data_IF_001770133686
#
_entry.id   IF_001770133686
#
_cell.length_a   1.000
_cell.length_b   1.000
_cell.length_c   1.000
_cell.angle_alpha   90.00
_cell.angle_beta   90.00
_cell.angle_gamma   90.00
#
_symmetry.space_group_name_H-M   'P 1'
#
loop_
_entity.id
_entity.type
_entity.pdbx_description
1 polymer ?
#
# COMPACT_ATOMS: atom_id res chain seq x y z
N UNK A 1 10.19 -23.09 -33.38
CA UNK A 1 9.94 -21.84 -31.98
C UNK A 1 9.12 -21.77 -31.15
N UNK A 2 8.94 -22.40 -29.74
CA UNK A 2 8.76 -23.19 -28.74
C UNK A 2 7.55 -21.79 -28.53
N UNK A 3 5.98 -22.53 -28.68
CA UNK A 3 4.87 -21.34 -28.22
C UNK A 3 4.74 -20.79 -27.03
N UNK A 4 5.19 -21.58 -25.95
CA UNK A 4 4.37 -21.10 -24.63
C UNK A 4 5.83 -20.40 -24.37
N UNK A 5 6.96 -20.17 -24.80
CA UNK A 5 7.82 -18.90 -24.61
C UNK A 5 7.52 -17.38 -24.72
N UNK A 6 6.86 -17.07 -25.79
CA UNK A 6 5.93 -16.43 -26.51
C UNK A 6 5.08 -16.02 -26.27
N UNK A 7 4.46 -16.76 -25.50
CA UNK A 7 3.33 -16.09 -24.50
C UNK A 7 3.94 -15.99 -23.30
N UNK A 8 4.71 -15.99 -22.39
CA UNK A 8 5.59 -15.65 -21.26
C UNK A 8 6.11 -13.97 -21.66
N UNK A 9 7.09 -14.16 -22.58
CA UNK A 9 7.38 -12.93 -23.03
C UNK A 9 6.54 -11.45 -23.45
N UNK A 10 5.34 -12.08 -23.94
CA UNK A 10 4.55 -11.03 -24.70
C UNK A 10 3.60 -10.55 -23.02
N UNK A 11 3.33 -11.84 -22.00
CA UNK A 11 2.79 -11.09 -21.13
C UNK A 11 3.57 -9.75 -20.15
N UNK A 12 5.16 -10.08 -19.95
CA UNK A 12 5.72 -9.22 -19.45
C UNK A 12 5.87 -8.07 -19.50
N UNK A 13 6.34 -8.24 -21.99
CA UNK A 13 5.85 -6.79 -21.90
C UNK A 13 4.93 -6.00 -22.19
N UNK A 14 3.93 -6.67 -21.80
CA UNK A 14 2.78 -5.98 -21.48
C UNK A 14 2.57 -5.63 -20.05
N UNK A 15 2.99 -6.62 -19.22
CA UNK A 15 2.75 -6.00 -17.67
C UNK A 15 4.14 -4.88 -17.09
N UNK A 16 5.11 -4.75 -18.31
CA UNK A 16 5.97 -3.70 -18.23
C UNK A 16 5.71 -2.59 -18.96
N UNK A 17 4.87 -2.66 -20.02
CA UNK A 17 4.28 -0.92 -20.74
C UNK A 17 2.99 -0.79 -19.60
N UNK A 18 2.40 -1.63 -18.79
CA UNK A 18 1.38 -1.07 -17.73
C UNK A 18 1.76 -0.51 -16.96
N UNK A 19 3.34 -0.65 -16.44
CA UNK A 19 3.39 0.11 -15.05
C UNK A 19 4.59 1.12 -14.63
N UNK A 20 4.91 2.01 -15.48
CA UNK A 20 5.89 2.69 -15.40
C UNK A 20 6.16 3.36 -14.16
N UNK A 21 5.14 3.67 -13.46
CA UNK A 21 5.22 4.27 -12.03
C UNK A 21 5.71 3.11 -10.56
N UNK A 22 5.61 2.04 -10.69
CA UNK A 22 5.51 0.65 -9.88
C UNK A 22 7.22 0.61 -10.31
N UNK A 23 7.42 0.53 -11.73
CA UNK A 23 9.09 0.06 -11.93
C UNK A 23 9.99 1.18 -11.59
N UNK A 24 9.13 2.41 -12.05
CA UNK A 24 10.46 3.18 -11.60
C UNK A 24 10.40 3.23 -9.42
N UNK A 25 9.42 2.74 -9.26
CA UNK A 25 10.18 3.12 -7.44
C UNK A 25 10.98 1.68 -7.39
N UNK A 26 10.71 0.78 -8.07
CA UNK A 26 11.67 -0.24 -7.63
C UNK A 26 13.09 0.05 -8.57
N UNK A 27 13.35 0.70 -9.22
CA UNK A 27 14.60 0.97 -9.88
C UNK A 27 15.05 1.65 -8.74
N UNK A 28 14.43 3.09 -8.67
CA UNK A 28 15.10 4.06 -7.59
C UNK A 28 15.22 3.60 -6.38
N UNK A 29 14.39 2.18 -5.48
CA UNK A 29 14.88 1.82 -4.49
C UNK A 29 16.06 0.94 -4.83
N UNK A 30 16.10 0.00 -5.90
CA UNK A 30 17.50 -1.23 -6.40
C UNK A 30 18.76 -0.07 -6.28
N UNK A 31 18.29 1.26 -6.89
CA UNK A 31 20.04 2.41 -6.86
C UNK A 31 20.45 2.61 -5.38
N UNK A 32 19.76 2.64 -5.02
CA UNK A 32 19.31 3.35 -3.40
C UNK A 32 20.70 2.58 -2.97
N UNK A 33 19.50 1.10 -2.98
CA UNK A 33 20.51 -0.50 -1.94
C UNK A 33 21.68 -0.17 -2.95
N UNK A 34 22.40 -0.08 -4.05
CA UNK A 34 23.49 -0.08 -4.45
C UNK A 34 24.07 0.87 -4.27
N UNK A 35 24.02 1.70 -4.11
CA UNK A 35 24.62 3.41 -3.67
C UNK A 35 24.86 3.19 -2.45
N UNK A 36 23.91 2.62 -1.35
CA UNK A 36 24.65 2.76 0.04
C UNK A 36 25.35 1.62 0.10
N UNK A 37 25.69 0.29 -0.30
CA UNK A 37 26.60 -0.66 -0.02
C UNK A 37 27.65 -0.12 0.20
N UNK A 38 28.84 0.54 0.32
CA UNK A 38 30.06 0.90 1.14
C UNK A 38 30.01 2.11 2.53
N UNK A 39 28.70 2.07 2.86
CA UNK A 39 27.84 3.02 3.65
C UNK A 39 27.74 2.34 5.20
N UNK A 40 26.80 1.36 4.44
CA UNK A 40 25.52 0.49 5.76
C UNK A 40 25.82 -0.87 5.81
N UNK A 41 24.99 -1.74 6.67
CA UNK A 41 24.81 -2.71 6.82
C UNK A 41 23.62 -3.21 5.66
N UNK A 42 23.34 -4.82 5.34
CA UNK A 42 22.49 -5.19 4.29
C UNK A 42 20.64 -4.56 4.60
N UNK A 43 20.93 -4.63 6.08
CA UNK A 43 19.07 -4.30 6.76
C UNK A 43 19.09 -3.29 6.93
N UNK A 44 20.21 -2.15 6.78
CA UNK A 44 19.50 -1.09 7.07
C UNK A 44 19.93 -0.32 4.99
N UNK A 45 20.44 -0.72 4.70
CA UNK A 45 20.21 -0.61 3.05
C UNK A 45 18.86 -1.25 2.49
N UNK A 46 18.24 -2.11 2.83
CA UNK A 46 17.21 -2.67 2.43
C UNK A 46 15.83 -1.45 3.01
N UNK A 47 16.02 -1.16 4.38
CA UNK A 47 15.28 0.06 4.90
C UNK A 47 14.97 0.81 4.16
N UNK A 48 16.32 1.63 3.68
CA UNK A 48 16.32 2.73 2.94
C UNK A 48 15.66 3.18 1.39
N UNK A 49 15.65 1.46 0.53
CA UNK A 49 15.24 1.38 -0.43
C UNK A 49 13.96 1.33 -0.64
N UNK A 50 13.16 0.37 0.80
CA UNK A 50 12.15 0.07 0.86
C UNK A 50 11.46 1.39 1.17
N UNK A 51 11.92 2.75 1.98
CA UNK A 51 11.44 3.74 1.90
C UNK A 51 11.07 4.76 0.66
N UNK A 52 12.23 4.65 -0.39
CA UNK A 52 12.17 5.38 -1.43
C UNK A 52 11.42 4.78 -2.43
N UNK A 53 10.68 3.61 -2.52
CA UNK A 53 10.37 2.74 -3.19
C UNK A 53 8.68 3.11 -2.60
N UNK A 54 8.34 3.20 -1.23
CA UNK A 54 7.41 3.36 -0.54
C UNK A 54 6.32 4.83 -0.90
N UNK A 55 7.30 5.49 -0.66
CA UNK A 55 7.41 7.20 -0.82
C UNK A 55 6.67 7.92 -1.88
N UNK A 56 7.57 7.07 -3.12
CA UNK A 56 7.69 7.39 -4.37
C UNK A 56 6.24 6.93 -4.68
N UNK A 57 6.29 5.95 -4.60
CA UNK A 57 4.89 5.18 -4.63
C UNK A 57 3.68 5.70 -4.56
N UNK A 58 3.64 6.19 -2.95
CA UNK A 58 2.70 6.91 -2.33
C UNK A 58 2.14 8.40 -3.45
N UNK A 59 3.13 9.35 -3.56
CA UNK A 59 3.17 10.28 -4.35
C UNK A 59 2.30 10.13 -5.33
N UNK A 60 2.83 8.95 -6.15
CA UNK A 60 2.66 8.52 -7.58
C UNK A 60 0.85 8.25 -7.73
N UNK A 61 0.38 7.68 -6.31
CA UNK A 61 -0.89 7.08 -6.11
C UNK A 61 -1.62 8.31 -5.53
N UNK A 62 -0.97 8.95 -4.99
CA UNK A 62 -2.13 10.47 -4.71
C UNK A 62 -2.08 11.72 -5.66
N UNK A 63 -0.96 11.43 -6.58
CA UNK A 63 -1.09 12.32 -8.04
C UNK A 63 -2.31 11.70 -9.17
N UNK A 64 -2.01 10.47 -8.85
CA UNK A 64 -3.37 9.63 -9.33
C UNK A 64 -4.83 9.88 -9.00
N UNK A 65 -4.91 10.23 -7.76
CA UNK A 65 -5.84 10.40 -7.13
C UNK A 65 -6.58 11.90 -7.49
N UNK A 66 -5.59 13.05 -7.21
CA UNK A 66 -5.53 14.40 -7.32
C UNK A 66 -5.84 14.42 -8.83
N UNK A 67 -5.61 13.86 -9.66
CA UNK A 67 -5.60 14.70 -11.24
C UNK A 67 -6.54 14.00 -11.60
N UNK A 68 -7.02 13.28 -11.53
CA UNK A 68 -8.49 12.46 -12.23
C UNK A 68 -9.61 12.50 -11.75
N UNK A 69 -10.51 12.66 -12.18
CA UNK A 69 -12.02 13.42 -12.46
C UNK A 69 -12.56 12.02 -12.42
N UNK A 70 -13.76 12.19 -11.62
CA UNK A 70 -14.60 10.61 -11.42
C UNK A 70 -14.83 9.83 -12.87
N UNK A 71 -15.86 10.90 -14.03
CA UNK A 71 -15.87 10.18 -15.18
C UNK A 71 -14.54 9.45 -16.46
N UNK A 72 -13.45 9.60 -16.03
CA UNK A 72 -12.21 9.04 -16.39
C UNK A 72 -12.26 7.65 -15.77
N UNK A 73 -12.36 7.70 -14.44
CA UNK A 73 -12.09 6.14 -13.70
C UNK A 73 -12.55 5.13 -14.27
N UNK A 74 -14.14 5.21 -14.81
CA UNK A 74 -14.83 4.54 -15.59
C UNK A 74 -14.55 3.45 -16.54
N UNK A 75 -13.26 4.48 -17.53
CA UNK A 75 -12.95 3.84 -18.72
C UNK A 75 -11.66 3.53 -18.63
N UNK A 76 -10.82 4.06 -17.54
CA UNK A 76 -9.61 3.42 -17.32
C UNK A 76 -9.31 1.88 -16.39
N UNK A 77 -10.53 1.73 -15.61
CA UNK A 77 -10.60 0.77 -14.42
C UNK A 77 -10.79 -0.31 -15.35
N UNK A 78 -11.53 -0.59 -16.27
CA UNK A 78 -11.44 -1.63 -17.59
C UNK A 78 -10.36 -2.14 -18.07
N UNK A 79 -9.11 -1.24 -17.89
CA UNK A 79 -8.15 -1.49 -18.32
C UNK A 79 -6.93 -1.65 -17.65
N UNK A 80 -6.56 -1.25 -16.65
CA UNK A 80 -6.03 -1.75 -15.50
C UNK A 80 -6.21 -2.85 -14.79
N UNK A 81 -7.17 -4.09 -15.10
CA UNK A 81 -8.18 -5.26 -14.28
C UNK A 81 -6.43 -6.13 -13.89
N UNK A 82 -5.33 -6.04 -13.91
CA UNK A 82 -4.42 -7.11 -13.01
C UNK A 82 -3.69 -6.07 -11.76
N UNK A 83 -3.58 -5.00 -12.10
CA UNK A 83 -2.38 -4.50 -11.38
C UNK A 83 -2.97 -4.00 -9.69
N UNK A 84 -4.24 -3.59 -9.70
CA UNK A 84 -4.78 -3.13 -8.15
C UNK A 84 -4.32 -4.59 -7.30
N UNK A 85 -5.13 -5.83 -7.49
CA UNK A 85 -4.45 -6.87 -6.69
C UNK A 85 -3.22 -7.40 -6.25
N UNK A 86 -2.09 -7.11 -7.00
CA UNK A 86 -0.70 -7.18 -7.05
C UNK A 86 -0.34 -6.21 -6.11
N UNK A 87 -0.90 -5.07 -6.30
CA UNK A 87 -0.44 -3.81 -5.18
C UNK A 87 -0.33 -4.03 -3.87
N UNK A 88 -2.19 -4.75 -3.60
CA UNK A 88 -2.39 -5.10 -2.76
C UNK A 88 -1.19 -6.18 -1.72
N UNK A 89 -1.24 -7.19 -2.78
CA UNK A 89 -0.30 -8.22 -2.61
C UNK A 89 1.23 -7.94 -1.94
N UNK A 90 1.52 -6.84 -2.91
CA UNK A 90 3.06 -6.65 -2.04
C UNK A 90 3.17 -5.54 -1.14
N UNK A 91 1.71 -4.54 -1.15
CA UNK A 91 1.52 -4.20 0.61
C UNK A 91 1.93 -4.54 1.15
N UNK A 92 0.88 -5.81 1.25
CA UNK A 92 0.71 -6.90 2.40
C UNK A 92 2.28 -7.67 2.96
N UNK A 93 2.34 -8.39 1.53
CA UNK A 93 4.06 -8.48 1.76
C UNK A 93 5.10 -7.88 2.62
N UNK A 94 4.75 -6.00 2.47
CA UNK A 94 5.66 -5.08 2.76
C UNK A 94 5.61 -4.76 4.40
N UNK A 95 4.06 -5.18 4.54
CA UNK A 95 3.07 -4.83 5.52
C UNK A 95 4.12 -5.84 6.56
N UNK A 96 3.78 -6.83 6.63
CA UNK A 96 4.32 -8.47 7.08
C UNK A 96 6.38 -8.17 7.08
N UNK A 97 6.94 -7.46 5.99
CA UNK A 97 7.92 -7.60 6.32
C UNK A 97 8.64 -6.32 7.68
N UNK A 98 7.53 -5.38 7.55
CA UNK A 98 8.03 -4.42 8.29
C UNK A 98 7.46 -5.08 9.66
N UNK A 99 6.69 -5.43 10.14
CA UNK A 99 6.39 -5.94 11.32
C UNK A 99 7.14 -7.37 11.62
N UNK A 100 8.07 -7.81 10.74
CA UNK A 100 9.25 -8.69 11.43
C UNK A 100 10.21 -8.05 11.36
N UNK A 101 10.77 -6.97 10.87
CA UNK A 101 11.56 -5.87 11.40
C UNK A 101 11.47 -5.51 12.53
N UNK A 102 10.09 -5.00 12.92
CA UNK A 102 9.83 -4.67 13.83
C UNK A 102 10.25 -5.40 15.21
N UNK A 103 9.90 -6.92 15.23
CA UNK A 103 10.24 -8.38 15.92
C UNK A 103 12.06 -7.63 16.39
N UNK A 104 12.78 -7.92 15.36
CA UNK A 104 14.08 -8.39 15.30
C UNK A 104 14.74 -7.16 15.58
N UNK A 105 14.09 -5.66 15.42
CA UNK A 105 14.74 -4.19 16.16
C UNK A 105 14.51 -4.69 17.21
N UNK A 106 13.60 -4.92 18.19
CA UNK A 106 12.95 -5.00 19.48
C UNK A 106 14.23 -6.27 19.87
N UNK A 107 14.51 -7.31 19.70
CA UNK A 107 15.39 -7.93 20.20
C UNK A 107 16.99 -7.55 20.16
N UNK A 108 17.17 -6.38 19.42
CA UNK A 108 18.59 -5.98 19.46
C UNK A 108 18.98 -4.46 20.17
N UNK A 109 17.38 -3.78 20.25
CA UNK A 109 17.71 -2.06 20.92
C UNK A 109 18.71 -2.16 22.05
N UNK A 110 19.18 -3.44 23.13
CA UNK A 110 20.19 -3.30 23.95
C UNK A 110 21.61 -2.72 23.44
N UNK A 111 21.75 -3.10 22.44
CA UNK A 111 22.98 -2.81 21.80
C UNK A 111 24.10 -1.34 20.84
N UNK A 112 23.23 -0.60 20.36
CA UNK A 112 23.37 0.73 19.53
C UNK A 112 23.79 1.83 20.86
N UNK A 113 24.60 2.72 20.48
CA UNK A 113 24.67 3.54 21.09
C UNK A 113 25.42 4.83 20.68
N UNK A 114 24.88 6.19 20.52
CA UNK A 114 25.23 7.73 19.96
C UNK A 114 24.24 7.64 18.63
N UNK A 115 24.49 8.76 17.66
CA UNK A 115 23.82 9.61 16.59
C UNK A 115 22.90 8.15 15.68
N UNK A 116 23.83 6.97 15.53
CA UNK A 116 23.16 5.95 15.29
C UNK A 116 22.08 5.68 15.37
N UNK A 117 21.62 5.66 16.95
CA UNK A 117 20.18 5.22 17.05
C UNK A 117 19.22 6.17 16.61
N UNK A 118 19.10 7.49 16.55
CA UNK A 118 18.39 8.51 16.18
C UNK A 118 17.72 8.18 14.80
N UNK A 119 19.64 8.03 13.70
CA UNK A 119 18.74 7.92 12.18
C UNK A 119 18.16 6.23 12.31
N UNK A 120 18.55 5.46 13.03
CA UNK A 120 17.58 4.11 12.97
C UNK A 120 16.00 4.42 13.15
N UNK A 121 15.99 4.71 13.89
CA UNK A 121 14.48 5.08 14.58
C UNK A 121 13.77 6.37 13.44
N UNK A 122 14.24 7.12 12.83
CA UNK A 122 13.91 7.99 11.85
C UNK A 122 13.33 6.94 10.93
N UNK A 123 14.61 5.87 10.18
CA UNK A 123 14.41 5.18 9.12
C UNK A 123 13.12 4.18 9.43
N UNK A 124 12.94 3.32 10.53
CA UNK A 124 11.70 2.68 11.27
C UNK A 124 10.89 3.29 11.48
N UNK A 125 10.40 4.44 11.97
CA UNK A 125 9.85 4.86 11.99
C UNK A 125 8.48 5.24 10.50
N UNK A 126 9.45 5.91 9.76
CA UNK A 126 9.31 6.28 8.41
C UNK A 126 8.90 5.12 7.49
N UNK A 127 9.56 3.95 7.72
CA UNK A 127 9.46 2.55 6.97
C UNK A 127 7.27 2.29 7.38
N UNK A 128 7.56 2.42 9.16
CA UNK A 128 6.07 1.96 9.52
C UNK A 128 4.94 3.22 9.11
N UNK A 129 5.12 4.22 9.01
CA UNK A 129 4.18 5.57 8.77
C UNK A 129 4.12 4.98 6.75
N UNK A 130 5.14 4.79 6.14
CA UNK A 130 4.84 4.47 4.80
C UNK A 130 4.55 3.21 4.25
N UNK A 131 4.39 1.73 5.32
CA UNK A 131 3.68 0.63 4.94
C UNK A 131 2.25 1.04 5.32
N UNK A 132 2.02 2.02 6.65
CA UNK A 132 0.72 2.12 7.03
C UNK A 132 -0.44 2.62 5.80
N UNK A 133 0.34 3.77 5.10
CA UNK A 133 -0.34 4.77 4.31
C UNK A 133 0.04 3.59 3.16
N UNK A 134 0.39 3.10 2.29
CA UNK A 134 -0.05 2.03 1.14
C UNK A 134 -0.56 1.21 1.38
N UNK A 135 -1.31 1.16 2.40
CA UNK A 135 -2.57 -0.17 2.62
C UNK A 135 -3.89 0.64 2.29
N UNK A 136 -4.16 1.36 3.29
CA UNK A 136 -5.92 1.75 2.15
C UNK A 136 -5.50 2.58 1.13
N UNK A 137 -4.30 3.23 0.72
CA UNK A 137 -4.51 3.84 -0.35
C UNK A 137 -4.38 2.64 -1.83
N UNK A 138 -3.84 1.78 -1.14
CA UNK A 138 -4.06 0.44 -1.71
C UNK A 138 -5.23 -0.19 -2.19
N UNK A 139 -5.80 -0.05 -1.06
CA UNK A 139 -7.58 -0.52 -1.03
C UNK A 139 -8.19 0.73 -1.74
N UNK A 140 -7.71 1.90 -1.76
CA UNK A 140 -8.95 2.96 -2.10
C UNK A 140 -8.65 2.37 -3.91
N UNK A 141 -7.14 2.17 -4.65
CA UNK A 141 -7.78 1.85 -5.67
C UNK A 141 -8.47 0.73 -6.03
N UNK A 142 -8.40 -0.41 -5.19
CA UNK A 142 -8.94 -1.84 -5.00
C UNK A 142 -10.41 -1.59 -5.62
N UNK A 143 -11.14 -0.66 -4.48
CA UNK A 143 -12.35 0.17 -4.32
C UNK A 143 -12.74 0.39 -5.76
N UNK A 144 -12.38 1.32 -6.07
CA UNK A 144 -12.67 2.28 -7.44
C UNK A 144 -12.59 1.08 -8.35
N UNK A 145 -11.43 -0.24 -8.72
CA UNK A 145 -11.58 -1.44 -9.52
C UNK A 145 -12.99 -1.61 -9.52
N UNK A 146 -13.35 -2.78 -8.49
CA UNK A 146 -13.93 -3.35 -8.16
C UNK A 146 -15.30 -2.83 -8.65
N UNK A 147 -15.82 -2.10 -7.60
CA UNK A 147 -16.76 -0.96 -7.58
C UNK A 147 -17.05 -0.88 -9.17
N UNK A 148 -16.48 -0.12 -10.13
CA UNK A 148 -16.36 -0.02 -11.94
C UNK A 148 -15.93 -1.16 -12.53
N UNK A 149 -15.57 -2.36 -11.87
CA UNK A 149 -15.83 -3.79 -12.88
C UNK A 149 -17.03 -4.41 -12.88
N UNK A 150 -18.15 -4.30 -11.50
CA UNK A 150 -19.45 -4.74 -11.56
C UNK A 150 -20.23 -4.36 -12.54
N UNK A 151 -20.82 -5.59 -13.33
CA UNK A 151 -21.41 -5.63 -14.72
C UNK A 151 -23.03 -4.98 -14.20
N UNK A 152 -23.38 -4.99 -12.98
CA UNK A 152 -24.69 -4.38 -12.52
C UNK A 152 -24.64 -3.45 -11.92
N UNK A 153 -25.13 -1.85 -12.93
CA UNK A 153 -24.84 -1.06 -12.25
C UNK A 153 -25.74 -0.55 -11.83
N UNK A 154 -27.20 -1.01 -11.57
CA UNK A 154 -27.87 -0.96 -11.09
C UNK A 154 -28.25 -1.33 -9.38
N UNK A 155 -27.12 -2.44 -8.62
CA UNK A 155 -26.19 -3.08 -7.72
C UNK A 155 -25.25 -2.14 -7.51
N UNK A 156 -25.02 -1.32 -6.81
CA UNK A 156 -23.72 -0.24 -6.86
C UNK A 156 -23.02 -1.40 -5.49
N UNK A 157 -22.10 -1.71 -5.33
CA UNK A 157 -21.83 -2.56 -4.38
C UNK A 157 -21.14 -1.76 -3.25
N UNK A 158 -20.82 -0.47 -2.79
CA UNK A 158 -20.76 1.04 -1.93
C UNK A 158 -21.98 1.61 -2.32
N UNK A 159 -22.63 2.21 -0.96
CA UNK A 159 -23.68 2.81 -1.24
C UNK A 159 -23.28 4.10 -0.36
N UNK A 160 -22.94 5.39 -1.40
CA UNK A 160 -22.79 6.80 -0.57
C UNK A 160 -23.58 7.29 -0.31
N UNK A 161 -23.99 8.07 1.08
CA UNK A 161 -25.12 9.02 1.86
C UNK A 161 -25.53 10.05 0.33
N UNK A 162 -24.93 10.72 -0.02
CA UNK A 162 -25.41 11.22 -1.37
C UNK A 162 -25.68 10.53 -2.70
N UNK A 163 -26.04 9.38 -2.69
CA UNK A 163 -26.22 8.74 -3.92
C UNK A 163 -25.32 8.80 -5.16
N UNK A 164 -24.62 9.09 -5.07
CA UNK A 164 -23.73 9.99 -6.19
C UNK A 164 -23.39 8.55 -7.08
N UNK A 165 -23.98 8.29 -8.61
CA UNK A 165 -23.59 7.10 -9.51
C UNK A 165 -22.15 7.08 -9.95
N UNK A 166 -21.10 7.61 -9.66
CA UNK A 166 -20.32 7.82 -10.40
C UNK A 166 -19.09 8.61 -9.11
N UNK A 167 -18.40 7.89 -8.31
CA UNK A 167 -17.85 8.08 -7.26
C UNK A 167 -16.69 7.70 -7.85
N UNK A 168 -16.01 9.39 -7.32
CA UNK A 168 -14.14 10.01 -7.55
C UNK A 168 -13.47 8.83 -6.14
N UNK A 169 -11.86 8.75 -6.89
CA UNK A 169 -10.95 8.23 -6.26
C UNK A 169 -10.76 9.30 -5.01
N UNK A 170 -11.85 10.22 -4.52
CA UNK A 170 -11.56 10.82 -2.95
C UNK A 170 -12.85 10.00 -2.39
N UNK A 171 -14.06 9.62 -2.85
CA UNK A 171 -14.56 9.21 -2.19
C UNK A 171 -14.29 7.43 -1.84
N UNK A 172 -13.74 6.79 -2.73
CA UNK A 172 -12.72 5.30 -2.70
C UNK A 172 -12.18 5.81 -1.15
N UNK A 173 -11.12 6.58 -1.77
CA UNK A 173 -10.02 7.23 -0.62
C UNK A 173 -10.40 7.14 0.84
N UNK A 174 -11.81 8.17 1.04
CA UNK A 174 -12.65 8.56 2.00
C UNK A 174 -12.78 7.47 2.87
N UNK A 175 -13.79 6.15 2.22
CA UNK A 175 -13.85 4.95 2.64
C UNK A 175 -12.59 4.30 3.14
N UNK A 176 -11.84 3.56 2.18
CA UNK A 176 -10.73 3.15 2.32
C UNK A 176 -10.25 3.41 4.31
N UNK A 177 -9.98 4.78 4.30
CA UNK A 177 -9.05 5.44 5.12
C UNK A 177 -10.28 4.85 6.08
N UNK A 178 -11.65 5.54 5.92
CA UNK A 178 -11.89 5.51 7.34
C UNK A 178 -12.00 3.48 7.95
N UNK A 179 -11.90 3.14 7.37
CA UNK A 179 -11.57 1.30 7.83
C UNK A 179 -10.50 1.36 8.27
N UNK A 180 -9.42 2.00 7.45
CA UNK A 180 -7.96 1.58 8.22
C UNK A 180 -7.55 2.05 9.55
N UNK A 181 -8.11 3.31 9.40
CA UNK A 181 -8.26 4.73 10.99
C UNK A 181 -9.13 3.83 11.82
N UNK A 182 -10.64 3.57 11.82
CA UNK A 182 -11.23 3.55 12.38
C UNK A 182 -12.00 2.15 12.67
N UNK A 183 -11.94 1.11 11.58
CA UNK A 183 -12.86 -0.47 11.79
C UNK A 183 -13.83 -0.51 10.97
N UNK A 184 -14.79 0.77 11.18
CA UNK A 184 -15.67 1.59 10.54
C UNK A 184 -16.39 2.61 11.38
N UNK A 185 -16.71 3.44 10.97
CA UNK A 185 -17.27 4.54 11.15
C UNK A 185 -17.48 5.62 10.06
N UNK A 186 -17.74 4.58 9.19
CA UNK A 186 -18.12 5.31 7.76
C UNK A 186 -19.67 5.51 7.21
N UNK A 187 -19.68 6.85 6.68
CA UNK A 187 -21.27 6.81 6.38
C UNK A 187 -21.61 5.90 4.76
N UNK A 188 -20.91 5.72 4.84
CA UNK A 188 -20.70 4.93 3.05
C UNK A 188 -20.85 3.28 3.63
N UNK A 189 -22.25 2.40 2.79
CA UNK A 189 -22.69 1.26 3.45
C UNK A 189 -22.40 0.29 2.30
N UNK A 190 -21.92 -1.13 2.71
CA UNK A 190 -21.49 -1.98 1.81
C UNK A 190 -22.90 -3.06 1.44
N UNK A 191 -23.19 -2.76 -0.05
CA UNK A 191 -23.87 -3.06 -0.85
C UNK A 191 -24.18 -4.69 -1.20
N UNK A 192 -23.02 -5.15 -1.63
CA UNK A 192 -22.30 -6.74 -2.20
C UNK A 192 -22.09 -7.44 -1.21
N UNK A 193 -21.97 -9.08 -0.72
CA UNK A 193 -21.40 -9.76 -0.58
C UNK A 193 -20.09 -9.66 -0.51
N UNK A 194 -19.23 -9.57 -1.88
CA UNK A 194 -18.04 -9.31 -2.10
C UNK A 194 -17.19 -8.76 -2.12
N UNK A 195 -17.93 -7.49 -1.78
CA UNK A 195 -17.10 -6.12 -1.20
C UNK A 195 -17.18 -6.39 -0.01
N UNK A 196 -17.97 -7.02 0.83
CA UNK A 196 -18.02 -7.19 2.39
C UNK A 196 -16.78 -8.06 2.59
N UNK A 197 -16.34 -9.32 1.94
CA UNK A 197 -15.47 -10.35 1.79
C UNK A 197 -14.08 -9.29 1.70
N UNK A 198 -13.80 -8.33 1.22
CA UNK A 198 -12.39 -7.51 1.00
C UNK A 198 -12.64 -6.28 2.49
N UNK A 199 -13.69 -6.01 2.57
CA UNK A 199 -13.83 -4.84 3.63
C UNK A 199 -13.50 -5.71 4.73
N UNK A 200 -13.77 -7.05 5.18
CA UNK A 200 -13.47 -7.66 6.22
C UNK A 200 -12.03 -7.96 6.25
N UNK A 201 -11.44 -8.20 4.89
CA UNK A 201 -9.89 -8.38 4.96
C UNK A 201 -9.03 -7.79 5.05
N UNK A 202 -9.44 -5.73 4.96
CA UNK A 202 -8.93 -4.76 5.18
C UNK A 202 -8.90 -4.47 6.93
N UNK A 203 -9.75 -4.63 7.28
CA UNK A 203 -10.47 -4.34 8.48
C UNK A 203 -9.34 -5.39 9.01
N UNK A 204 -8.77 -6.92 8.87
CA UNK A 204 -8.40 -6.98 9.88
C UNK A 204 -7.25 -7.08 9.54
N UNK A 205 -6.61 -6.52 8.49
CA UNK A 205 -5.48 -6.67 8.47
C UNK A 205 -4.94 -5.19 9.07
N UNK A 206 -5.82 -4.03 8.95
CA UNK A 206 -5.91 -2.65 9.50
C UNK A 206 -5.81 -2.30 11.10
N UNK A 207 -6.72 -3.68 11.88
CA UNK A 207 -6.80 -4.08 13.27
C UNK A 207 -5.23 -4.74 13.67
N UNK A 208 -4.65 -5.21 12.66
CA UNK A 208 -3.39 -5.85 13.44
C UNK A 208 -2.22 -4.72 13.34
N UNK A 209 -2.70 -4.22 11.89
CA UNK A 209 -1.13 -3.21 11.89
C UNK A 209 -1.44 -1.95 12.97
N UNK A 210 -2.41 -1.69 13.36
CA UNK A 210 -2.67 -0.64 14.49
C UNK A 210 -2.39 -1.54 16.07
N UNK A 211 -2.69 -2.59 16.25
CA UNK A 211 -1.76 -3.00 17.38
C UNK A 211 -0.06 -3.06 17.20
N UNK A 212 0.41 -3.65 16.27
CA UNK A 212 1.68 -3.27 16.02
C UNK A 212 2.28 -1.86 16.01
N UNK A 213 1.45 -0.67 15.68
CA UNK A 213 2.10 0.64 15.91
C UNK A 213 1.66 0.98 17.57
N UNK A 214 0.92 0.45 17.83
CA UNK A 214 0.62 0.77 19.24
C UNK A 214 1.48 -0.03 20.33
N UNK A 215 1.90 -1.13 19.71
CA UNK A 215 2.95 -1.95 20.92
C UNK A 215 4.40 -1.27 20.58
N UNK A 216 5.01 -0.83 19.56
CA UNK A 216 5.99 -0.33 19.64
C UNK A 216 5.86 1.44 20.17
N UNK A 217 5.25 2.17 19.95
CA UNK A 217 5.09 3.29 20.25
C UNK A 217 4.92 3.03 22.08
N UNK A 218 4.52 1.94 22.74
CA UNK A 218 4.89 1.41 23.82
C UNK A 218 6.09 1.38 24.48
N UNK A 219 6.64 0.61 23.53
CA UNK A 219 8.15 -0.03 23.64
C UNK A 219 8.72 0.93 24.01
N UNK A 220 8.77 2.13 23.09
CA UNK A 220 9.59 3.42 22.54
C UNK A 220 10.13 3.99 23.41
N UNK A 221 8.49 4.14 23.86
CA UNK A 221 8.00 5.26 24.94
C UNK A 221 8.94 4.64 26.44
N UNK A 222 8.63 3.38 26.39
CA UNK A 222 9.41 2.63 27.89
C UNK A 222 11.53 2.26 27.50
N UNK A 223 11.65 2.63 26.44
CA UNK A 223 13.18 2.72 26.10
C UNK A 223 13.54 4.25 26.57
N UNK A 224 12.54 5.00 26.79
CA UNK A 224 13.74 6.46 26.71
C UNK A 224 13.57 7.26 27.98
N UNK A 225 12.36 6.40 28.67
CA UNK A 225 12.51 6.26 29.94
C UNK A 225 12.99 5.69 31.22
#
# INVERSE_FOLDING_TARGET
MNPRLTRGYRKIRHYLHGRPRFLFSILMATVIYLCLTPFFSPAIRLMFGWNVFAWLYILFLLAKIVNRRAHDIRKITRLEDESAKMVIFFVVIGCCISVLVLFLELATAGQISGHQKILHFIITGSTLLSSWLLLPMGFTMHYAHVFYANPRADDPWLLFPDKIQAPSYWDFMYFSFTIAVASQTADVCVGSQEMRKIVLLQSVISFVFNMAILGLSINVCASLF
#
